data_IF_373054041305
#
_entry.id   IF_373054041305
#
_cell.length_a   1.000
_cell.length_b   1.000
_cell.length_c   1.000
_cell.angle_alpha   90.00
_cell.angle_beta   90.00
_cell.angle_gamma   90.00
#
_symmetry.space_group_name_H-M   'P 1'
#
loop_
_entity.id
_entity.type
_entity.pdbx_description
1 polymer ?
#
# COMPACT_ATOMS: atom_id res chain seq x y z
N UNK A 1 41.39 12.59 -35.42
CA UNK A 1 41.56 12.72 -33.88
C UNK A 1 40.04 11.62 -33.41
N UNK A 2 41.51 11.05 -32.49
CA UNK A 2 40.60 9.54 -31.89
C UNK A 2 39.65 10.47 -30.71
N UNK A 3 38.47 9.88 -30.59
CA UNK A 3 37.75 11.06 -29.41
C UNK A 3 38.25 9.36 -27.93
N UNK A 4 38.69 9.34 -27.43
CA UNK A 4 39.47 8.59 -26.11
C UNK A 4 38.46 9.32 -24.88
N UNK A 5 37.39 8.34 -24.30
CA UNK A 5 36.90 8.71 -22.91
C UNK A 5 37.59 8.97 -22.03
N UNK A 6 37.04 9.69 -20.87
CA UNK A 6 38.04 9.83 -19.58
C UNK A 6 38.59 8.74 -19.50
N UNK A 7 37.73 7.30 -18.87
CA UNK A 7 38.14 5.97 -18.59
C UNK A 7 39.49 5.44 -19.52
N UNK A 8 39.14 5.55 -21.05
CA UNK A 8 39.90 5.33 -21.53
C UNK A 8 41.38 5.68 -21.75
N UNK A 9 41.62 7.04 -21.36
CA UNK A 9 42.29 8.25 -20.85
C UNK A 9 43.57 8.12 -19.90
N UNK A 10 42.35 7.18 -18.58
CA UNK A 10 42.84 6.88 -17.42
C UNK A 10 43.71 5.57 -17.67
N UNK A 11 42.83 4.55 -18.10
CA UNK A 11 44.27 3.32 -18.91
C UNK A 11 45.42 3.56 -19.52
N UNK A 12 45.61 4.28 -20.50
CA UNK A 12 46.62 5.45 -20.70
C UNK A 12 47.39 5.64 -19.79
N UNK A 13 46.77 6.67 -19.03
CA UNK A 13 47.90 6.92 -18.48
C UNK A 13 48.44 5.65 -16.81
N UNK A 14 47.88 4.67 -17.00
CA UNK A 14 48.12 3.56 -15.89
C UNK A 14 49.30 2.62 -16.75
N UNK A 15 49.15 2.70 -18.14
CA UNK A 15 50.16 2.30 -18.75
C UNK A 15 51.36 3.18 -19.07
N UNK A 16 51.42 4.21 -19.15
CA UNK A 16 52.63 5.05 -19.64
C UNK A 16 53.49 5.31 -17.91
N UNK A 17 52.24 5.24 -17.09
CA UNK A 17 53.19 5.24 -15.68
C UNK A 17 54.12 4.29 -15.53
N UNK A 18 53.89 2.71 -15.92
CA UNK A 18 54.21 1.55 -15.52
C UNK A 18 55.36 1.61 -16.85
N UNK A 19 55.60 2.35 -17.47
CA UNK A 19 56.79 2.66 -18.32
C UNK A 19 57.49 3.78 -17.73
N UNK A 20 57.15 4.33 -16.81
CA UNK A 20 58.04 5.33 -16.12
C UNK A 20 58.03 6.60 -16.82
N UNK A 21 57.11 6.71 -17.30
CA UNK A 21 56.88 8.34 -18.02
C UNK A 21 56.55 9.30 -16.67
N UNK A 22 57.08 10.27 -17.45
CA UNK A 22 56.88 11.42 -16.14
C UNK A 22 55.15 11.86 -16.31
N UNK A 23 54.44 12.69 -15.68
CA UNK A 23 53.07 12.93 -16.04
C UNK A 23 52.71 14.07 -16.86
N UNK A 24 53.96 15.12 -17.03
CA UNK A 24 53.97 16.03 -18.04
C UNK A 24 53.92 15.75 -19.47
N UNK A 25 55.06 14.18 -19.79
CA UNK A 25 55.19 13.39 -20.90
C UNK A 25 53.97 12.90 -20.68
N UNK A 26 53.40 12.20 -20.30
CA UNK A 26 52.06 11.61 -20.02
C UNK A 26 51.05 12.74 -21.04
N UNK A 27 51.07 14.05 -20.71
CA UNK A 27 49.67 14.93 -20.76
C UNK A 27 50.29 15.11 -22.20
N UNK A 28 51.25 15.25 -22.42
CA UNK A 28 51.87 15.74 -24.18
C UNK A 28 51.75 14.57 -24.93
N UNK A 29 51.55 13.75 -24.89
CA UNK A 29 51.73 12.37 -25.72
C UNK A 29 49.98 11.97 -25.87
N UNK A 30 48.95 12.15 -24.39
CA UNK A 30 47.67 12.41 -24.44
C UNK A 30 47.38 13.48 -25.04
N UNK A 31 47.58 14.66 -25.51
CA UNK A 31 47.20 16.08 -26.02
C UNK A 31 47.51 16.01 -27.91
N UNK A 32 48.22 15.00 -28.19
CA UNK A 32 48.54 14.83 -29.21
C UNK A 32 47.90 14.07 -30.09
N UNK A 33 47.32 13.12 -29.39
CA UNK A 33 45.82 11.67 -29.79
C UNK A 33 44.93 12.39 -29.29
N UNK A 34 44.74 12.86 -28.54
CA UNK A 34 43.03 13.44 -27.55
C UNK A 34 42.96 14.69 -28.32
N UNK A 35 43.52 15.53 -28.50
CA UNK A 35 43.50 17.14 -28.84
C UNK A 35 42.53 17.54 -27.54
N UNK A 36 41.62 18.36 -27.88
CA UNK A 36 40.25 19.40 -26.97
C UNK A 36 39.93 18.21 -25.75
N UNK A 37 39.44 17.15 -26.12
CA UNK A 37 38.94 15.73 -25.02
C UNK A 37 40.10 15.63 -24.01
N UNK A 38 41.61 16.15 -24.36
CA UNK A 38 42.30 15.71 -22.99
C UNK A 38 42.00 15.81 -21.37
N UNK A 39 42.08 15.15 -20.17
CA UNK A 39 42.42 15.42 -19.47
C UNK A 39 43.28 16.47 -18.30
N UNK A 40 42.89 17.40 -17.87
CA UNK A 40 44.01 18.18 -17.44
C UNK A 40 45.23 17.94 -17.24
N UNK A 41 46.30 18.48 -16.65
CA UNK A 41 47.52 18.24 -16.43
C UNK A 41 47.60 17.83 -15.39
N UNK A 42 46.40 18.93 -14.38
CA UNK A 42 46.37 19.03 -12.90
C UNK A 42 45.80 17.14 -12.64
N UNK A 43 44.85 16.73 -13.57
CA UNK A 43 43.78 15.46 -13.69
C UNK A 43 44.75 14.20 -13.40
N UNK A 44 45.47 14.62 -14.75
CA UNK A 44 46.85 13.67 -14.99
C UNK A 44 47.96 12.98 -13.97
N UNK A 45 48.41 14.41 -13.19
CA UNK A 45 49.40 14.47 -12.03
C UNK A 45 48.67 13.38 -10.96
N UNK A 46 47.38 13.93 -10.68
CA UNK A 46 46.31 12.86 -9.52
C UNK A 46 46.10 11.79 -9.81
N UNK A 47 46.15 10.77 -10.86
CA UNK A 47 45.87 9.40 -11.44
C UNK A 47 47.74 9.03 -11.37
N UNK A 48 48.75 9.49 -11.84
CA UNK A 48 49.78 9.33 -11.75
C UNK A 48 49.91 9.19 -9.99
N UNK A 49 49.87 9.70 -9.40
CA UNK A 49 50.06 9.55 -7.70
C UNK A 49 49.30 8.32 -7.46
N UNK A 50 47.53 8.43 -7.64
CA UNK A 50 47.00 7.12 -7.19
C UNK A 50 47.67 5.74 -7.65
N UNK A 51 47.83 5.70 -8.79
CA UNK A 51 48.89 4.86 -9.51
C UNK A 51 50.02 4.40 -8.69
N UNK A 52 50.68 4.99 -8.52
CA UNK A 52 52.19 4.84 -7.59
C UNK A 52 51.70 4.60 -6.37
N UNK A 53 50.53 5.52 -5.18
CA UNK A 53 49.97 4.36 -4.06
C UNK A 53 49.70 3.33 -4.03
N UNK A 54 49.47 2.56 -5.46
CA UNK A 54 48.87 1.54 -5.48
C UNK A 54 47.77 1.10 -6.13
N UNK A 55 46.91 2.17 -6.35
CA UNK A 55 45.51 2.31 -7.08
C UNK A 55 45.86 1.33 -8.18
N UNK A 56 44.75 0.53 -8.43
CA UNK A 56 44.30 -0.60 -10.00
C UNK A 56 43.29 -0.21 -10.49
N UNK A 57 42.81 0.08 -10.36
CA UNK A 57 41.24 0.99 -10.82
C UNK A 57 41.49 1.90 -11.48
N UNK A 58 40.93 1.97 -13.01
CA UNK A 58 40.61 3.19 -13.39
C UNK A 58 39.30 3.87 -13.29
N UNK A 59 37.97 3.28 -12.73
CA UNK A 59 36.91 3.60 -12.83
C UNK A 59 36.98 4.62 -11.80
N UNK A 60 36.12 5.75 -11.51
CA UNK A 60 35.59 6.41 -10.42
C UNK A 60 35.58 5.70 -9.02
N UNK A 61 35.74 6.01 -8.15
CA UNK A 61 35.52 5.59 -7.09
C UNK A 61 34.05 5.93 -6.53
N UNK A 62 33.26 4.41 -6.31
CA UNK A 62 31.50 4.86 -5.48
C UNK A 62 31.51 6.41 -4.71
N UNK A 63 31.18 7.99 -5.13
CA UNK A 63 30.98 8.83 -4.45
C UNK A 63 30.02 8.11 -2.99
N UNK A 64 30.82 8.44 -1.85
CA UNK A 64 30.16 8.75 -0.75
C UNK A 64 28.79 9.60 -0.85
N UNK A 65 27.82 8.72 -0.97
CA UNK A 65 26.68 9.68 -1.02
C UNK A 65 26.66 10.68 0.45
N UNK A 66 26.13 11.79 -0.10
CA UNK A 66 25.41 12.90 1.29
C UNK A 66 25.16 11.83 2.37
N UNK A 67 25.32 11.52 3.37
CA UNK A 67 24.59 11.17 4.60
C UNK A 67 22.92 11.72 4.39
N UNK A 68 21.82 11.58 4.37
CA UNK A 68 20.90 12.00 4.45
C UNK A 68 20.60 11.87 6.23
N UNK A 69 20.15 12.68 6.77
CA UNK A 69 20.07 13.39 8.23
C UNK A 69 18.46 13.16 8.14
N UNK A 70 18.00 13.16 7.25
CA UNK A 70 16.04 13.21 7.75
C UNK A 70 15.65 11.79 7.46
N UNK A 71 16.68 10.72 6.63
CA UNK A 71 16.39 9.15 7.10
C UNK A 71 17.23 8.56 7.51
N UNK A 72 17.79 9.08 8.63
CA UNK A 72 18.28 7.82 9.67
C UNK A 72 17.38 7.28 10.23
N UNK A 73 17.82 6.09 10.46
CA UNK A 73 17.20 4.78 11.17
C UNK A 73 16.39 5.33 12.37
N UNK A 74 16.82 6.16 13.60
CA UNK A 74 16.60 6.74 14.45
C UNK A 74 15.29 7.83 14.26
N UNK A 75 15.66 8.87 13.06
CA UNK A 75 14.09 9.74 12.73
C UNK A 75 12.79 8.49 12.02
N UNK A 76 13.45 7.41 11.15
CA UNK A 76 12.37 6.47 11.01
C UNK A 76 11.53 6.07 11.90
N UNK A 77 12.24 5.60 12.59
CA UNK A 77 11.42 4.88 14.19
C UNK A 77 10.68 6.50 15.34
N UNK A 78 11.22 7.09 14.65
CA UNK A 78 10.20 8.82 15.63
C UNK A 78 9.16 8.53 14.86
N UNK A 79 9.10 8.46 13.47
CA UNK A 79 7.93 8.95 12.34
C UNK A 79 7.27 7.75 12.69
N UNK A 80 7.75 6.78 12.72
CA UNK A 80 6.58 5.09 12.96
C UNK A 80 5.94 5.20 14.21
N UNK A 81 6.65 5.55 15.25
CA UNK A 81 6.28 5.97 15.97
C UNK A 81 4.75 6.59 16.57
N UNK A 82 5.04 8.01 15.93
CA UNK A 82 3.74 8.87 16.17
C UNK A 82 3.14 8.49 15.15
N UNK A 83 3.15 7.99 13.71
CA UNK A 83 1.86 7.40 12.99
C UNK A 83 1.17 6.01 13.85
N UNK A 84 1.91 5.69 14.51
CA UNK A 84 1.13 4.38 15.67
C UNK A 84 0.41 4.87 16.77
N UNK A 85 0.55 6.23 17.46
CA UNK A 85 -0.17 6.68 18.27
C UNK A 85 -1.16 7.00 17.69
N UNK A 86 -1.23 7.61 16.86
CA UNK A 86 -2.57 8.75 16.15
C UNK A 86 -2.10 8.22 14.32
N UNK A 87 -3.03 7.12 13.78
CA UNK A 87 -3.15 6.92 12.40
C UNK A 87 -3.89 8.15 11.76
N UNK A 88 -4.34 8.82 12.26
CA UNK A 88 -5.34 10.15 11.53
C UNK A 88 -4.11 11.60 11.55
N UNK A 89 -3.30 11.59 11.82
CA UNK A 89 -2.31 12.17 11.59
C UNK A 89 -2.28 13.06 9.96
N UNK A 90 -2.07 14.59 9.88
CA UNK A 90 -1.37 14.42 8.19
C UNK A 90 -0.17 14.74 8.35
N UNK A 91 0.85 14.45 7.08
CA UNK A 91 2.25 14.63 6.77
C UNK A 91 2.53 16.09 7.39
N UNK A 92 2.00 16.63 7.80
CA UNK A 92 2.20 18.09 7.89
C UNK A 92 2.39 18.15 9.64
N UNK A 93 1.42 17.35 10.33
CA UNK A 93 1.36 17.40 11.70
C UNK A 93 2.42 16.66 12.41
N UNK A 94 2.78 15.15 11.73
CA UNK A 94 3.91 14.48 11.44
C UNK A 94 5.21 15.34 11.66
N UNK A 95 5.40 16.01 10.46
CA UNK A 95 6.28 16.73 10.14
C UNK A 95 6.67 17.70 11.48
N UNK A 96 5.89 18.32 11.57
CA UNK A 96 5.98 19.53 13.36
C UNK A 96 6.56 18.93 14.32
N UNK A 97 6.05 17.55 14.47
CA UNK A 97 6.12 16.70 15.72
C UNK A 97 7.69 16.35 15.70
N UNK A 98 8.17 15.54 14.63
CA UNK A 98 9.37 14.91 14.21
C UNK A 98 10.45 16.27 14.26
N UNK A 99 10.19 17.48 13.70
CA UNK A 99 10.96 18.26 13.27
C UNK A 99 11.94 17.97 11.92
N UNK A 100 11.27 17.28 10.82
CA UNK A 100 11.64 17.30 9.89
C UNK A 100 10.54 17.77 8.94
N UNK A 101 11.39 18.04 7.42
CA UNK A 101 10.66 18.21 6.43
C UNK A 101 9.20 17.33 6.06
N UNK A 102 8.20 17.94 5.45
CA UNK A 102 7.24 17.35 5.23
C UNK A 102 7.39 15.78 3.98
N UNK A 103 8.24 16.63 2.92
CA UNK A 103 8.84 15.57 2.20
C UNK A 103 9.31 14.44 2.52
N UNK A 104 10.42 14.74 3.55
CA UNK A 104 10.93 13.24 4.32
C UNK A 104 10.28 12.75 4.89
N UNK A 105 9.06 13.28 6.04
CA UNK A 105 8.21 12.35 6.37
C UNK A 105 7.45 11.69 5.22
N UNK A 106 7.10 11.97 4.09
CA UNK A 106 6.22 11.65 2.90
C UNK A 106 6.86 10.20 2.17
N UNK A 107 8.27 10.50 2.30
CA UNK A 107 9.48 9.28 1.79
C UNK A 107 9.52 8.28 2.56
N UNK A 108 9.60 8.59 4.16
CA UNK A 108 9.76 7.57 4.92
C UNK A 108 8.21 6.83 4.96
N UNK A 109 7.22 7.52 5.38
CA UNK A 109 6.14 6.63 5.10
C UNK A 109 6.03 5.57 3.42
N UNK A 110 6.19 6.40 2.90
CA UNK A 110 5.97 5.48 1.66
C UNK A 110 7.12 4.69 0.97
N UNK A 111 8.13 4.59 1.27
CA UNK A 111 9.59 4.80 0.67
C UNK A 111 10.04 3.66 2.05
N UNK A 112 10.45 3.79 3.22
CA UNK A 112 11.04 3.23 4.15
C UNK A 112 10.08 2.19 4.82
N UNK A 113 8.84 2.81 5.49
CA UNK A 113 8.27 1.96 6.03
C UNK A 113 6.50 1.40 5.30
N UNK A 114 6.76 1.89 4.25
CA UNK A 114 5.40 1.25 3.21
C UNK A 114 4.24 1.35 3.37
N UNK A 115 3.87 2.18 4.29
CA UNK A 115 2.75 2.80 4.18
C UNK A 115 2.26 3.18 3.12
N UNK A 116 0.75 3.15 3.42
CA UNK A 116 -0.35 4.00 2.26
C UNK A 116 -1.20 4.52 3.06
N UNK A 117 -1.64 5.67 2.44
CA UNK A 117 -2.57 6.41 2.92
C UNK A 117 -3.84 5.43 2.95
N UNK A 118 -4.79 5.51 3.79
CA UNK A 118 -6.06 4.76 3.27
C UNK A 118 -7.33 5.94 3.76
N UNK A 119 -8.67 5.58 3.32
CA UNK A 119 -9.65 6.60 3.65
C UNK A 119 -10.35 5.67 4.60
N UNK A 120 -10.57 6.51 5.79
CA UNK A 120 -11.45 5.85 6.94
C UNK A 120 -13.14 5.78 5.78
N UNK A 121 -13.58 4.06 6.42
CA UNK A 121 -15.04 4.22 6.46
C UNK A 121 -16.10 4.35 7.25
N UNK A 122 -16.84 4.76 6.41
CA UNK A 122 -18.24 5.41 7.02
C UNK A 122 -19.22 3.81 7.75
N UNK A 123 -19.28 3.95 8.80
CA UNK A 123 -20.15 3.14 9.77
C UNK A 123 -21.41 3.94 10.20
N UNK A 124 -22.34 2.59 10.56
CA UNK A 124 -23.55 3.29 10.30
C UNK A 124 -23.77 4.20 11.47
N UNK A 125 -23.17 4.21 12.93
CA UNK A 125 -23.13 4.10 14.28
C UNK A 125 -22.16 3.80 15.07
N UNK A 126 -21.78 4.69 15.90
CA UNK A 126 -21.00 4.52 17.13
C UNK A 126 -21.85 3.40 17.83
N UNK A 127 -21.26 2.16 17.92
CA UNK A 127 -21.98 0.80 18.50
C UNK A 127 -21.29 0.99 20.10
N UNK A 128 -22.93 1.20 21.37
CA UNK A 128 -22.79 0.63 22.66
C UNK A 128 -22.32 -0.77 23.14
N UNK A 129 -21.68 -0.91 23.97
CA UNK A 129 -21.36 -2.14 24.11
C UNK A 129 -22.30 -3.26 24.25
N UNK A 130 -23.66 -2.71 24.75
CA UNK A 130 -24.95 -4.07 24.63
C UNK A 130 -25.29 -4.13 23.58
N UNK A 131 -25.01 -3.09 22.31
CA UNK A 131 -25.09 -3.47 20.93
C UNK A 131 -23.99 -4.78 20.36
N UNK A 132 -22.87 -4.09 20.80
CA UNK A 132 -21.86 -5.35 20.88
C UNK A 132 -22.27 -6.74 21.27
N UNK A 133 -22.48 -6.74 22.45
CA UNK A 133 -23.14 -7.93 23.28
C UNK A 133 -24.22 -8.91 22.24
N UNK A 134 -25.37 -8.36 22.11
CA UNK A 134 -26.27 -8.69 21.57
C UNK A 134 -25.96 -9.03 19.66
N UNK A 135 -25.38 -8.26 19.02
CA UNK A 135 -24.48 -8.57 17.69
C UNK A 135 -23.47 -10.07 18.03
N UNK A 136 -22.95 -10.65 19.12
CA UNK A 136 -22.05 -11.05 19.46
C UNK A 136 -23.02 -13.10 19.73
N UNK A 137 -23.94 -12.32 20.67
CA UNK A 137 -25.11 -13.40 20.69
C UNK A 137 -25.72 -14.23 19.39
N UNK A 138 -26.30 -13.42 18.96
CA UNK A 138 -26.56 -13.63 17.36
C UNK A 138 -26.14 -14.39 16.35
N UNK A 139 -24.76 -13.88 16.06
CA UNK A 139 -24.00 -14.45 15.52
C UNK A 139 -23.38 -15.73 15.96
N UNK A 140 -23.40 -15.96 17.22
CA UNK A 140 -23.04 -17.17 17.59
C UNK A 140 -24.20 -18.31 17.94
N UNK A 141 -25.45 -17.53 18.06
CA UNK A 141 -26.57 -18.49 17.91
C UNK A 141 -26.55 -19.21 16.14
N UNK A 142 -26.43 -18.42 15.36
CA UNK A 142 -26.59 -18.41 14.15
C UNK A 142 -25.35 -19.69 13.56
N UNK A 143 -24.63 -19.84 14.55
CA UNK A 143 -22.74 -20.38 13.82
C UNK A 143 -23.57 -21.90 14.83
N UNK A 144 -23.67 -22.21 15.94
CA UNK A 144 -23.93 -23.15 16.64
C UNK A 144 -25.33 -23.89 15.95
N UNK A 145 -26.25 -22.88 15.20
CA UNK A 145 -27.58 -23.68 15.08
C UNK A 145 -28.61 -23.42 16.60
N UNK A 146 -27.94 -22.50 17.38
CA UNK A 146 -28.66 -22.80 18.58
C UNK A 146 -30.04 -21.90 18.50
N UNK A 147 -31.26 -22.19 18.78
CA UNK A 147 -32.88 -21.63 18.23
C UNK A 147 -33.62 -20.96 19.62
N UNK A 148 -32.82 -20.01 19.91
CA UNK A 148 -34.12 -19.39 21.07
C UNK A 148 -35.00 -18.17 20.29
N UNK A 149 -36.29 -18.81 20.50
CA UNK A 149 -37.46 -17.80 19.46
C UNK A 149 -38.68 -17.55 20.15
N UNK A 150 -38.78 -16.31 20.20
CA UNK A 150 -40.13 -15.65 20.25
C UNK A 150 -40.93 -15.69 19.24
N UNK A 151 -41.45 -16.33 18.63
CA UNK A 151 -41.85 -16.40 17.39
C UNK A 151 -43.56 -16.45 17.66
N UNK A 152 -44.07 -15.26 16.65
CA UNK A 152 -45.60 -14.64 16.78
C UNK A 152 -46.28 -16.06 15.34
N UNK A 153 -47.29 -15.79 16.01
CA UNK A 153 -48.52 -17.13 15.64
C UNK A 153 -48.36 -17.63 13.96
N UNK A 154 -48.59 -16.37 13.30
CA UNK A 154 -48.79 -16.30 11.98
C UNK A 154 -47.10 -17.79 11.41
N UNK A 155 -46.21 -17.05 12.04
CA UNK A 155 -45.25 -17.82 11.53
C UNK A 155 -44.52 -19.31 11.71
N UNK A 156 -46.09 -19.67 13.13
CA UNK A 156 -45.39 -20.77 13.49
C UNK A 156 -46.38 -21.96 12.41
N UNK A 157 -47.34 -21.33 12.06
CA UNK A 157 -48.77 -21.64 11.07
C UNK A 157 -47.99 -22.02 9.65
N UNK A 158 -47.02 -21.41 9.26
CA UNK A 158 -46.35 -21.60 8.16
C UNK A 158 -45.26 -22.21 8.03
N UNK A 159 -44.62 -22.47 9.07
CA UNK A 159 -43.35 -23.41 9.17
C UNK A 159 -41.91 -22.48 8.83
N UNK A 160 -42.23 -21.49 8.90
CA UNK A 160 -41.11 -20.10 8.53
C UNK A 160 -40.27 -19.60 9.91
N UNK A 161 -38.95 -20.43 10.09
CA UNK A 161 -38.23 -19.66 10.59
C UNK A 161 -37.36 -18.32 10.97
N UNK A 162 -37.80 -17.23 11.96
CA UNK A 162 -37.24 -16.33 12.48
C UNK A 162 -35.92 -15.92 13.00
N UNK A 163 -35.03 -16.00 11.95
CA UNK A 163 -33.38 -15.35 12.55
C UNK A 163 -33.57 -14.44 13.20
N UNK A 164 -33.38 -14.23 14.55
CA UNK A 164 -33.02 -13.09 14.87
C UNK A 164 -31.96 -12.02 14.47
N UNK A 165 -32.22 -10.68 14.80
CA UNK A 165 -31.40 -9.69 13.82
C UNK A 165 -30.96 -9.03 14.73
N UNK A 166 -29.56 -8.29 15.33
CA UNK A 166 -28.71 -7.48 15.97
C UNK A 166 -29.81 -6.25 15.55
N UNK A 167 -29.67 -5.08 16.10
CA UNK A 167 -29.64 -3.77 15.98
C UNK A 167 -28.82 -3.12 15.31
N UNK A 168 -29.03 -1.90 14.45
CA UNK A 168 -28.02 -1.46 13.86
C UNK A 168 -26.76 -2.36 12.77
N UNK A 169 -27.28 -3.73 12.59
CA UNK A 169 -26.45 -4.26 11.78
C UNK A 169 -26.31 -4.91 10.45
N UNK A 170 -26.06 -3.54 9.04
CA UNK A 170 -26.64 -3.95 7.95
C UNK A 170 -25.51 -4.95 7.70
N UNK A 171 -24.14 -4.75 8.11
CA UNK A 171 -22.98 -5.45 8.31
C UNK A 171 -22.94 -6.93 7.81
N UNK A 172 -24.52 -7.47 8.69
CA UNK A 172 -24.77 -8.69 9.13
C UNK A 172 -25.87 -9.49 8.17
N UNK A 173 -26.58 -8.54 7.65
CA UNK A 173 -27.67 -8.70 6.78
C UNK A 173 -27.31 -9.27 5.29
N UNK A 174 -27.34 -9.92 4.54
CA UNK A 174 -27.36 -10.36 3.19
C UNK A 174 -28.41 -9.72 2.10
N UNK A 175 -29.03 -9.16 2.63
CA UNK A 175 -29.83 -8.22 1.77
C UNK A 175 -28.73 -7.02 1.23
N UNK A 176 -28.56 -6.39 2.72
CA UNK A 176 -28.01 -5.14 2.51
C UNK A 176 -26.34 -5.19 2.14
N UNK A 177 -25.49 -6.14 2.83
CA UNK A 177 -24.35 -5.85 2.28
C UNK A 177 -23.97 -6.69 0.86
N UNK A 178 -24.77 -7.82 0.21
CA UNK A 178 -24.64 -8.60 -0.91
C UNK A 178 -25.93 -8.55 -1.88
N UNK A 179 -27.23 -8.67 -1.64
CA UNK A 179 -28.20 -8.56 -2.60
C UNK A 179 -28.26 -7.05 -3.25
N UNK A 180 -28.69 -6.14 -2.65
CA UNK A 180 -28.94 -4.99 -3.06
C UNK A 180 -27.89 -4.33 -3.64
N UNK A 181 -26.74 -4.60 -3.44
CA UNK A 181 -25.00 -4.02 -4.18
C UNK A 181 -25.39 -4.67 -5.30
N UNK A 182 -25.33 -5.78 -5.12
CA UNK A 182 -25.03 -6.45 -6.23
C UNK A 182 -25.57 -6.65 -7.27
N UNK A 183 -27.17 -6.51 -6.83
CA UNK A 183 -28.41 -6.21 -8.43
C UNK A 183 -27.96 -4.32 -8.65
N UNK A 184 -27.75 -3.96 -7.73
CA UNK A 184 -27.61 -1.80 -8.00
C UNK A 184 -26.25 -2.16 -8.53
N UNK A 185 -25.14 -2.49 -8.56
CA UNK A 185 -24.13 -2.79 -9.43
C UNK A 185 -24.36 -3.16 -10.65
N UNK A 186 -25.30 -4.12 -10.99
CA UNK A 186 -25.58 -4.93 -12.17
C UNK A 186 -26.79 -3.78 -12.91
N UNK A 187 -27.59 -3.10 -12.03
CA UNK A 187 -28.41 -2.26 -13.22
C UNK A 187 -28.41 -0.96 -13.29
N UNK A 188 -26.65 -0.58 -12.43
CA UNK A 188 -26.38 0.97 -12.31
C UNK A 188 -26.77 1.85 -13.89
N UNK A 189 -26.16 1.29 -15.09
CA UNK A 189 -25.71 1.73 -16.02
C UNK A 189 -27.08 1.86 -16.90
N UNK A 190 -28.25 1.28 -16.30
CA UNK A 190 -29.53 1.57 -17.41
C UNK A 190 -30.60 2.32 -16.55
N UNK A 191 -31.43 3.04 -17.43
CA UNK A 191 -32.12 4.39 -17.32
C UNK A 191 -33.63 3.99 -17.71
N UNK A 192 -34.41 3.81 -15.96
CA UNK A 192 -36.02 2.98 -16.74
C UNK A 192 -37.04 4.64 -16.42
N UNK A 193 -37.94 4.51 -17.21
CA UNK A 193 -38.57 5.79 -17.82
C UNK A 193 -40.27 5.09 -16.54
N UNK A 194 -40.46 4.06 -15.94
CA UNK A 194 -41.16 3.48 -15.57
C UNK A 194 -41.31 2.39 -14.00
N UNK A 195 -42.28 2.20 -13.41
CA UNK A 195 -42.44 1.20 -12.32
C UNK A 195 -41.97 0.14 -12.42
N UNK A 196 -42.92 0.14 -14.05
CA UNK A 196 -43.16 -1.52 -14.93
C UNK A 196 -41.64 -1.98 -14.74
N UNK A 197 -40.96 -1.20 -15.42
CA UNK A 197 -39.47 -1.29 -16.36
C UNK A 197 -39.10 -1.83 -15.01
N UNK A 198 -38.60 -0.85 -14.04
CA UNK A 198 -37.74 -1.59 -12.79
C UNK A 198 -38.22 -2.61 -12.15
N UNK A 199 -39.52 -2.98 -11.57
CA UNK A 199 -39.96 -4.00 -11.40
C UNK A 199 -39.94 -5.51 -12.06
N UNK A 200 -39.54 -5.34 -13.89
CA UNK A 200 -39.18 -6.29 -14.93
C UNK A 200 -37.42 -6.57 -14.73
N UNK A 201 -37.00 -5.69 -14.65
CA UNK A 201 -35.55 -6.07 -14.65
C UNK A 201 -35.28 -6.57 -13.58
N UNK A 202 -35.87 -5.80 -12.20
CA UNK A 202 -35.22 -6.83 -10.85
C UNK A 202 -35.75 -8.05 -11.20
N UNK A 203 -36.86 -8.72 -11.90
CA UNK A 203 -37.67 -10.08 -11.53
C UNK A 203 -36.23 -10.75 -12.67
N UNK A 204 -35.94 -10.28 -13.91
CA UNK A 204 -35.02 -10.60 -15.15
C UNK A 204 -33.74 -10.79 -14.19
N UNK A 205 -33.13 -10.19 -13.60
CA UNK A 205 -32.06 -10.28 -12.88
C UNK A 205 -32.13 -11.27 -12.03
N UNK A 206 -33.32 -11.59 -11.32
CA UNK A 206 -33.20 -12.64 -10.11
C UNK A 206 -33.70 -13.75 -10.68
N UNK A 207 -34.44 -14.13 -11.84
CA UNK A 207 -33.94 -15.13 -12.59
C UNK A 207 -32.78 -15.47 -13.50
N UNK A 208 -31.94 -14.74 -14.00
CA UNK A 208 -31.22 -15.13 -14.01
C UNK A 208 -29.32 -15.46 -13.52
N UNK A 209 -29.86 -14.89 -11.87
CA UNK A 209 -28.91 -14.99 -11.12
C UNK A 209 -28.98 -16.66 -10.42
N UNK A 210 -27.59 -17.48 -10.55
CA UNK A 210 -27.39 -18.68 -10.57
C UNK A 210 -27.54 -18.95 -9.18
N UNK A 211 -27.94 -20.20 -8.88
CA UNK A 211 -28.43 -20.45 -7.39
C UNK A 211 -27.16 -20.65 -6.91
N UNK A 212 -26.08 -20.90 -6.83
CA UNK A 212 -24.60 -21.01 -6.56
C UNK A 212 -24.24 -19.51 -6.17
N UNK A 213 -24.40 -18.39 -6.92
CA UNK A 213 -24.46 -17.39 -5.81
C UNK A 213 -25.21 -16.76 -4.20
N UNK A 214 -26.35 -17.31 -5.04
CA UNK A 214 -26.93 -17.21 -3.42
C UNK A 214 -26.61 -18.07 -2.24
N UNK A 215 -25.80 -19.47 -2.69
CA UNK A 215 -24.91 -19.77 -1.73
C UNK A 215 -23.76 -19.45 -1.27
N UNK A 216 -23.20 -19.04 -2.18
CA UNK A 216 -21.60 -18.39 -1.96
C UNK A 216 -22.27 -16.87 -0.77
N UNK A 217 -23.24 -16.68 -1.09
CA UNK A 217 -23.75 -14.87 -0.37
C UNK A 217 -23.89 -15.36 0.91
N UNK A 218 -24.81 -16.90 1.46
CA UNK A 218 -24.68 -17.44 2.70
C UNK A 218 -23.47 -17.84 3.14
N UNK A 219 -22.85 -18.85 2.57
CA UNK A 219 -21.49 -18.63 3.28
C UNK A 219 -20.31 -17.58 3.46
N UNK A 220 -20.81 -16.06 2.94
CA UNK A 220 -20.50 -15.29 3.28
C UNK A 220 -20.84 -14.30 4.42
N UNK A 221 -22.27 -14.87 4.46
CA UNK A 221 -22.78 -14.31 5.75
C UNK A 221 -21.92 -15.29 7.11
N UNK A 222 -22.35 -16.63 6.86
CA UNK A 222 -21.51 -17.18 7.77
C UNK A 222 -20.38 -16.66 8.11
N UNK A 223 -19.30 -16.83 7.65
CA UNK A 223 -18.12 -15.78 7.78
C UNK A 223 -18.22 -14.36 8.12
N UNK A 224 -18.81 -13.85 7.91
CA UNK A 224 -19.16 -12.60 8.43
C UNK A 224 -19.69 -12.57 10.15
N UNK A 225 -20.60 -13.74 9.87
CA UNK A 225 -20.54 -13.94 11.29
C UNK A 225 -19.37 -14.03 12.10
N UNK A 226 -18.50 -15.05 12.01
CA UNK A 226 -17.33 -15.54 12.54
C UNK A 226 -16.16 -14.41 12.86
N UNK A 227 -16.51 -13.33 12.13
CA UNK A 227 -15.23 -12.30 12.33
C UNK A 227 -16.11 -11.32 13.11
N UNK A 228 -17.19 -11.22 13.09
CA UNK A 228 -18.46 -10.29 14.28
C UNK A 228 -18.01 -10.81 15.71
N UNK A 229 -18.05 -12.25 15.95
CA UNK A 229 -17.44 -12.71 16.99
C UNK A 229 -16.10 -12.69 17.65
N UNK A 230 -15.08 -12.65 16.86
CA UNK A 230 -14.22 -12.01 16.37
C UNK A 230 -13.45 -10.75 16.89
N UNK A 231 -13.97 -9.73 16.36
CA UNK A 231 -13.75 -8.74 16.70
C UNK A 231 -15.04 -8.19 17.86
N UNK A 232 -15.24 -8.93 18.85
CA UNK A 232 -15.98 -8.85 20.03
C UNK A 232 -17.52 -7.93 19.35
N UNK A 233 -18.08 -8.01 18.91
CA UNK A 233 -19.48 -7.66 18.28
C UNK A 233 -18.80 -6.39 17.18
N UNK A 234 -18.29 -6.08 17.16
CA UNK A 234 -17.95 -4.34 16.24
C UNK A 234 -18.09 -5.13 15.12
N UNK A 235 -18.25 -4.16 13.89
CA UNK A 235 -18.79 -3.97 12.48
C UNK A 235 -17.36 -4.76 11.82
N UNK A 236 -17.76 -5.20 10.95
CA UNK A 236 -17.72 -6.29 10.13
C UNK A 236 -17.54 -5.42 8.78
N UNK A 237 -16.17 -5.62 8.39
CA UNK A 237 -15.53 -4.98 7.24
C UNK A 237 -15.65 -5.96 6.07
N UNK A 238 -15.66 -5.75 5.06
CA UNK A 238 -15.73 -6.39 3.59
C UNK A 238 -14.82 -7.11 3.21
#
# INVERSE_FOLDING_TARGET
MATFSLQEQRVIIRFLQLRGGTPIEIHRQLSETCGDGVMSVKNVRSWVRQFKEGRTSCDNEPKQSRHCTSRSDNMVERVEKVVLEDRQLSVENIASKVGISVGSVHTILHEDLRMRKVSSRWVPRMLADDHKAARMAICQAILTGHREYAMQQFLRENSLEVVSHAPFSPDLAPSVFWLFPTMKDTLCSRTFTSRAAIASAIFQWSKQTPTEVFAAAMESWRRRCEKCVRLQGDYVEK
#
